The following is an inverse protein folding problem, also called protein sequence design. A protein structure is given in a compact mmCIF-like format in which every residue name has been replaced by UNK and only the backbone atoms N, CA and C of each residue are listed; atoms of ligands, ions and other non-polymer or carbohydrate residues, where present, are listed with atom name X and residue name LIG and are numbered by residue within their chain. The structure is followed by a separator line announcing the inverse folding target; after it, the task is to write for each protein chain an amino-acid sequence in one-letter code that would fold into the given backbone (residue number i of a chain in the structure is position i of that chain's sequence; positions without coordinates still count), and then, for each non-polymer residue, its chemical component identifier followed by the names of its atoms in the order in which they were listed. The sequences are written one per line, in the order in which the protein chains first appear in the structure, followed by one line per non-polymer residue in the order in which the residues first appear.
data_IF_923951488558
#
_entry.id   IF_923951488558
#
_cell.length_a   1.000
_cell.length_b   1.000
_cell.length_c   1.000
_cell.angle_alpha   90.00
_cell.angle_beta   90.00
_cell.angle_gamma   90.00
#
_symmetry.space_group_name_H-M   'P 1'
#
loop_
_entity.id
_entity.type
_entity.pdbx_description
1 polymer ?
#
# COMPACT_ATOMS: atom_id res chain seq x y z
N UNK A 1 -30.89 -3.08 34.05
CA UNK A 1 -30.95 -2.74 32.64
C UNK A 1 -29.52 -3.10 32.62
N UNK A 2 -29.06 -4.20 31.94
CA UNK A 2 -27.51 -4.42 31.30
C UNK A 2 -27.17 -3.56 30.13
N UNK A 3 -26.01 -2.47 30.58
CA UNK A 3 -25.71 -1.24 29.61
C UNK A 3 -25.64 -1.86 27.97
N UNK A 4 -26.70 -1.70 27.32
CA UNK A 4 -25.99 -1.97 25.64
C UNK A 4 -25.14 -0.70 25.31
N UNK A 5 -24.28 -0.20 25.73
CA UNK A 5 -23.20 0.90 25.46
C UNK A 5 -22.53 -0.19 24.58
N UNK A 6 -21.89 -1.49 24.75
CA UNK A 6 -20.92 -1.96 23.90
C UNK A 6 -21.77 -2.37 22.58
N UNK A 7 -22.64 -2.24 21.96
CA UNK A 7 -23.17 -2.32 21.05
C UNK A 7 -22.57 -1.26 20.14
N UNK A 8 -22.88 0.19 21.09
CA UNK A 8 -22.47 1.11 20.23
C UNK A 8 -21.19 1.61 20.36
N UNK A 9 -20.45 0.84 20.96
CA UNK A 9 -18.89 0.96 20.60
C UNK A 9 -18.67 -0.24 19.64
N UNK A 10 -19.23 -1.20 19.43
CA UNK A 10 -19.28 -1.94 18.29
C UNK A 10 -19.80 -1.39 16.80
N UNK A 11 -20.84 -0.60 16.67
CA UNK A 11 -21.40 -0.19 15.80
C UNK A 11 -20.05 1.53 15.34
N UNK A 12 -19.65 1.99 15.88
CA UNK A 12 -18.51 2.91 16.11
C UNK A 12 -17.36 2.54 15.53
N UNK A 13 -16.90 1.47 16.17
CA UNK A 13 -15.86 0.37 15.91
C UNK A 13 -15.78 -0.33 14.28
N UNK A 14 -16.88 -0.67 13.65
CA UNK A 14 -17.64 -1.04 12.26
C UNK A 14 -17.24 0.09 11.29
N UNK A 15 -17.77 1.38 11.42
CA UNK A 15 -17.85 2.68 11.39
C UNK A 15 -16.40 3.00 11.18
N UNK A 16 -15.66 3.05 11.82
CA UNK A 16 -14.47 3.69 12.22
C UNK A 16 -13.10 2.24 11.43
N UNK A 17 -13.86 1.15 11.16
CA UNK A 17 -13.10 0.15 10.49
C UNK A 17 -13.68 0.28 8.53
N UNK A 18 -14.90 0.64 8.72
CA UNK A 18 -15.06 1.30 7.00
C UNK A 18 -14.56 2.14 6.34
N UNK A 19 -14.32 3.28 7.29
CA UNK A 19 -13.58 4.53 7.03
C UNK A 19 -11.88 4.26 6.71
N UNK A 20 -11.35 3.29 7.68
CA UNK A 20 -9.70 2.97 7.47
C UNK A 20 -9.30 2.59 6.50
N UNK A 21 -10.52 2.24 5.59
CA UNK A 21 -10.32 1.46 3.82
C UNK A 21 -9.95 2.57 3.33
N UNK A 22 -10.69 3.65 3.20
CA UNK A 22 -10.49 4.90 2.22
C UNK A 22 -9.81 5.58 2.31
N UNK A 23 -9.58 6.64 3.65
CA UNK A 23 -8.11 6.99 4.25
C UNK A 23 -6.76 6.40 4.44
N UNK A 24 -6.02 7.34 4.33
CA UNK A 24 -4.33 7.08 4.54
C UNK A 24 -4.81 7.11 6.02
N UNK A 25 -3.55 5.68 6.10
CA UNK A 25 -3.24 5.24 7.61
C UNK A 25 -2.37 5.93 8.16
N UNK A 26 -1.03 5.50 7.41
CA UNK A 26 -0.24 6.29 7.28
C UNK A 26 0.73 7.26 6.51
N UNK A 27 1.55 7.99 6.71
CA UNK A 27 1.81 9.07 5.84
C UNK A 27 3.41 9.52 6.11
N UNK A 28 4.06 8.82 5.39
CA UNK A 28 5.77 10.07 5.66
C UNK A 28 5.71 11.09 4.54
N UNK A 29 7.16 11.81 5.21
CA UNK A 29 7.01 13.08 4.33
C UNK A 29 8.79 12.90 4.17
N UNK A 30 9.45 13.04 2.82
CA UNK A 30 10.63 12.64 2.88
C UNK A 30 11.67 13.64 2.78
N UNK A 31 12.55 14.05 3.65
CA UNK A 31 12.83 15.09 3.35
C UNK A 31 14.76 14.62 3.26
N UNK A 32 15.36 15.35 2.20
CA UNK A 32 16.28 15.62 1.78
C UNK A 32 17.37 16.41 1.49
N UNK A 33 18.84 16.52 1.46
CA UNK A 33 19.71 17.53 0.94
C UNK A 33 19.38 18.25 -0.41
N UNK A 34 18.99 17.23 -0.90
CA UNK A 34 18.49 17.77 -2.29
C UNK A 34 17.03 17.99 -2.57
N UNK A 35 16.09 18.30 -1.55
CA UNK A 35 14.70 19.13 -1.35
C UNK A 35 15.04 19.94 -0.15
N UNK A 36 15.78 20.75 -0.89
CA UNK A 36 15.66 22.17 0.04
C UNK A 36 14.35 22.63 0.82
N UNK A 37 14.37 23.02 2.33
CA UNK A 37 13.04 23.18 2.59
C UNK A 37 11.84 24.45 2.18
N UNK A 38 13.00 25.20 1.01
CA UNK A 38 12.40 26.21 0.64
C UNK A 38 11.83 26.00 -0.74
N UNK A 39 12.17 24.96 -1.55
CA UNK A 39 10.99 24.31 -2.40
C UNK A 39 9.99 23.25 -2.00
N UNK A 40 10.36 22.71 -0.91
CA UNK A 40 9.31 21.59 -0.42
C UNK A 40 9.27 21.87 1.20
N UNK A 41 8.55 22.91 1.67
CA UNK A 41 8.40 22.97 2.89
C UNK A 41 7.69 22.01 4.01
N UNK A 42 6.89 21.07 2.97
CA UNK A 42 6.01 19.82 3.64
C UNK A 42 7.13 18.50 3.52
N UNK A 43 7.67 18.62 2.77
CA UNK A 43 8.57 17.12 1.96
C UNK A 43 8.04 16.43 1.05
N UNK A 44 8.26 16.11 0.31
CA UNK A 44 7.92 14.83 -1.03
C UNK A 44 6.76 13.45 0.06
N UNK A 45 5.48 13.71 -0.04
CA UNK A 45 4.66 13.06 0.88
C UNK A 45 3.86 11.60 0.02
N UNK A 46 4.47 10.68 0.97
CA UNK A 46 3.67 9.12 0.30
C UNK A 46 3.08 8.77 1.34
N UNK A 47 1.44 8.69 1.33
CA UNK A 47 0.31 7.86 1.38
C UNK A 47 0.44 6.29 1.54
N UNK A 48 0.24 5.57 2.59
CA UNK A 48 0.09 4.60 2.47
C UNK A 48 -1.22 4.10 3.08
N UNK A 49 -2.11 3.40 1.95
CA UNK A 49 -3.60 3.07 2.13
C UNK A 49 -3.27 1.54 2.41
N UNK A 50 -4.34 0.76 3.08
CA UNK A 50 -4.53 -0.34 2.82
C UNK A 50 -4.46 -1.20 1.21
N UNK A 51 -4.82 -0.38 0.23
CA UNK A 51 -5.17 -0.93 -1.16
C UNK A 51 -3.59 -0.58 -1.67
N UNK A 52 -2.90 0.49 -1.25
CA UNK A 52 -1.77 0.77 -2.27
C UNK A 52 -0.90 2.22 -1.28
N UNK A 53 0.24 2.21 -1.88
CA UNK A 53 1.27 3.15 -1.89
C UNK A 53 0.36 4.45 -3.03
N UNK A 54 -0.01 5.49 -2.16
CA UNK A 54 -0.31 7.16 -2.55
C UNK A 54 0.27 8.09 -3.04
N UNK A 55 0.25 8.94 -3.62
CA UNK A 55 0.95 10.30 -3.82
C UNK A 55 0.26 11.67 -3.09
N UNK A 56 1.17 11.65 -1.68
CA UNK A 56 0.20 12.77 -0.97
C UNK A 56 0.44 13.91 -0.72
N UNK A 57 0.93 14.17 -2.35
CA UNK A 57 0.97 15.72 -2.44
C UNK A 57 -0.60 16.35 -3.19
N UNK A 58 -1.22 16.96 -2.16
CA UNK A 58 -2.16 17.45 -2.70
C UNK A 58 -2.22 18.40 -3.69
N UNK A 59 -2.01 18.10 -5.07
CA UNK A 59 -2.40 18.90 -6.04
C UNK A 59 -1.46 20.74 -5.61
N UNK A 60 -0.77 20.47 -4.47
CA UNK A 60 -0.38 22.12 -4.20
C UNK A 60 0.77 22.24 -5.46
N UNK A 61 0.62 23.46 -6.40
CA UNK A 61 1.57 23.90 -6.62
C UNK A 61 2.64 24.31 -5.36
N UNK A 62 3.62 23.56 -4.94
CA UNK A 62 4.27 23.96 -3.91
C UNK A 62 5.67 25.08 -4.65
N UNK A 63 5.13 25.17 -5.67
CA UNK A 63 6.21 26.84 -5.70
C UNK A 63 4.79 27.70 -6.84
N UNK A 64 4.42 28.99 -6.66
CA UNK A 64 4.33 29.61 -7.46
C UNK A 64 4.87 30.42 -8.33
N UNK A 65 6.30 30.29 -8.13
CA UNK A 65 7.39 30.66 -9.67
C UNK A 65 8.18 29.37 -10.22
N UNK A 66 7.33 28.20 -10.36
CA UNK A 66 7.54 27.07 -11.31
C UNK A 66 6.29 27.13 -12.23
N UNK A 67 5.03 27.54 -11.82
CA UNK A 67 3.80 27.59 -12.05
C UNK A 67 4.03 28.17 -13.87
N UNK A 68 4.81 27.71 -14.47
CA UNK A 68 4.53 27.94 -16.19
C UNK A 68 3.86 26.53 -16.02
N UNK A 69 2.55 26.49 -15.99
CA UNK A 69 2.06 25.34 -17.47
C UNK A 69 1.76 23.59 -16.31
N UNK A 70 3.55 23.51 -16.15
CA UNK A 70 4.04 22.20 -16.40
C UNK A 70 4.49 21.91 -15.08
N UNK A 71 4.59 23.09 -13.62
CA UNK A 71 5.16 23.28 -12.71
C UNK A 71 5.55 22.09 -12.05
N UNK A 72 6.49 21.34 -11.48
CA UNK A 72 7.18 20.44 -10.52
C UNK A 72 5.61 20.12 -9.64
N UNK A 73 5.22 18.94 -10.37
CA UNK A 73 4.41 18.09 -9.79
C UNK A 73 5.65 17.34 -8.65
N UNK A 74 4.88 16.88 -7.63
CA UNK A 74 5.69 16.32 -6.95
C UNK A 74 6.10 14.92 -6.80
N UNK A 75 4.88 14.43 -7.73
CA UNK A 75 5.07 13.10 -8.49
C UNK A 75 6.23 12.99 -9.60
N UNK A 76 6.10 14.02 -10.34
CA UNK A 76 7.36 14.04 -11.49
C UNK A 76 9.17 13.93 -10.71
N UNK A 77 9.26 14.43 -9.49
CA UNK A 77 10.29 14.80 -8.98
C UNK A 77 10.35 13.84 -8.49
N UNK A 78 9.50 12.80 -7.91
CA UNK A 78 9.52 11.36 -7.25
C UNK A 78 9.62 10.65 -8.28
N UNK A 79 9.24 10.40 -9.41
CA UNK A 79 9.40 9.67 -10.51
C UNK A 79 10.65 9.89 -11.24
N UNK A 80 11.03 11.20 -11.24
CA UNK A 80 12.96 11.11 -11.39
C UNK A 80 14.20 10.42 -10.17
N UNK A 81 13.20 10.81 -8.77
CA UNK A 81 14.00 9.70 -8.03
C UNK A 81 14.04 8.51 -8.46
N UNK A 82 13.07 8.11 -8.59
CA UNK A 82 12.33 6.41 -8.79
C UNK A 82 13.32 6.30 -9.98
N UNK A 83 13.48 6.67 -10.92
CA UNK A 83 14.04 6.65 -12.22
C UNK A 83 15.91 6.51 -11.69
N UNK A 84 16.28 7.52 -10.92
CA UNK A 84 17.52 7.58 -10.70
C UNK A 84 17.80 6.15 -9.61
N UNK A 85 17.32 5.93 -8.61
CA UNK A 85 17.03 4.56 -8.05
C UNK A 85 16.73 3.47 -9.10
N UNK A 86 16.10 2.71 -9.74
CA UNK A 86 15.43 1.99 -10.52
C UNK A 86 14.66 1.73 -9.92
N UNK A 87 13.42 2.45 -9.49
CA UNK A 87 12.43 2.08 -9.03
C UNK A 87 11.10 2.80 -10.29
N UNK A 88 10.48 1.97 -10.05
CA UNK A 88 9.26 2.29 -11.28
C UNK A 88 8.48 3.15 -10.74
N UNK A 89 8.12 4.40 -11.88
CA UNK A 89 7.38 5.62 -11.47
C UNK A 89 5.90 5.32 -11.28
N UNK A 90 5.53 6.33 -10.03
CA UNK A 90 4.09 6.61 -9.03
C UNK A 90 3.79 7.35 -10.21
N UNK A 91 2.19 6.51 -10.05
CA UNK A 91 1.33 7.01 -10.65
C UNK A 91 -0.06 7.94 -9.45
N UNK A 92 -0.73 8.86 -10.20
CA UNK A 92 -1.83 9.45 -9.51
C UNK A 92 -3.20 8.59 -9.42
N UNK A 93 -2.85 7.81 -8.29
CA UNK A 93 -3.80 6.50 -7.66
C UNK A 93 -2.86 5.54 -7.06
N UNK A 94 -3.55 4.47 -7.02
CA UNK A 94 -2.75 2.98 -6.63
C UNK A 94 -1.71 3.01 -8.10
N UNK A 95 -0.30 2.91 -7.28
CA UNK A 95 0.74 2.68 -8.51
C UNK A 95 0.88 1.58 -9.12
N UNK A 96 -0.11 1.80 -10.30
CA UNK A 96 0.04 0.29 -11.15
C UNK A 96 -0.13 1.68 -12.91
N UNK A 97 0.73 2.19 -13.62
CA UNK A 97 0.21 2.73 -14.69
C UNK A 97 -0.12 1.42 -16.22
N UNK A 98 -1.30 2.72 -16.64
CA UNK A 98 -1.79 1.61 -17.54
C UNK A 98 -0.78 0.75 -18.44
N UNK A 99 0.24 1.27 -18.68
CA UNK A 99 1.21 0.46 -19.79
C UNK A 99 2.05 -0.69 -18.81
N UNK A 100 1.84 -1.14 -17.51
CA UNK A 100 2.07 -2.29 -17.11
C UNK A 100 1.43 -3.06 -17.39
N UNK A 101 1.59 -4.66 -17.96
CA UNK A 101 1.44 -5.84 -18.01
C UNK A 101 1.07 -6.28 -16.94
N UNK A 102 2.41 -6.23 -16.12
CA UNK A 102 2.59 -6.58 -14.72
C UNK A 102 2.42 -5.58 -13.63
N UNK A 103 2.42 -5.92 -12.44
CA UNK A 103 2.91 -4.85 -11.03
C UNK A 103 4.20 -4.57 -11.30
N UNK A 104 4.48 -3.46 -10.55
CA UNK A 104 5.94 -2.65 -10.56
C UNK A 104 7.03 -3.96 -10.17
N UNK A 105 6.43 -4.37 -8.69
CA UNK A 105 7.38 -5.18 -8.18
C UNK A 105 7.60 -6.56 -8.74
N UNK A 106 6.89 -6.55 -9.88
CA UNK A 106 7.52 -7.86 -10.88
C UNK A 106 8.66 -7.62 -10.91
N UNK A 107 9.98 -9.09 -10.61
CA UNK A 107 11.11 -9.17 -11.15
C UNK A 107 10.77 -10.32 -12.13
N UNK A 108 11.44 -10.42 -13.25
CA UNK A 108 11.55 -11.09 -14.04
C UNK A 108 13.56 -11.08 -14.31
N UNK A 109 13.97 -12.88 -14.30
CA UNK A 109 15.01 -12.60 -14.53
C UNK A 109 14.85 -13.58 -16.15
N UNK A 110 15.48 -13.29 -17.09
CA UNK A 110 15.96 -14.14 -17.89
C UNK A 110 17.04 -15.55 -17.81
N UNK A 111 17.68 -14.91 -17.04
CA UNK A 111 18.61 -16.10 -16.60
C UNK A 111 18.61 -17.21 -15.47
N UNK A 112 18.52 -16.64 -14.66
CA UNK A 112 18.35 -17.02 -12.79
C UNK A 112 16.94 -16.75 -12.51
N UNK A 113 16.35 -18.22 -11.69
CA UNK A 113 15.51 -18.65 -11.00
C UNK A 113 15.43 -17.66 -9.77
N UNK A 114 14.25 -18.05 -8.82
CA UNK A 114 14.24 -17.72 -7.31
C UNK A 114 15.46 -18.08 -6.67
N UNK A 115 16.01 -19.22 -6.67
CA UNK A 115 16.96 -20.07 -6.43
C UNK A 115 18.80 -19.56 -6.89
N UNK A 116 18.49 -18.59 -7.69
CA UNK A 116 19.71 -18.43 -8.26
C UNK A 116 20.18 -19.21 -9.68
N UNK A 117 19.60 -19.92 -9.88
CA UNK A 117 20.06 -21.30 -10.69
C UNK A 117 19.92 -20.68 -12.18
N UNK A 118 20.63 -20.85 -13.60
CA UNK A 118 20.44 -20.86 -14.34
C UNK A 118 19.82 -21.48 -15.34
N UNK A 119 18.67 -21.14 -15.89
CA UNK A 119 17.62 -21.81 -16.62
C UNK A 119 17.81 -21.37 -18.29
N UNK A 120 18.42 -21.77 -19.17
CA UNK A 120 18.45 -21.77 -20.95
C UNK A 120 17.51 -23.36 -21.26
N UNK A 121 17.02 -22.23 -22.34
CA UNK A 121 15.91 -23.40 -22.58
C UNK A 121 16.67 -24.30 -23.54
N UNK A 122 16.85 -25.74 -22.98
CA UNK A 122 17.82 -26.24 -23.88
C UNK A 122 17.51 -27.18 -25.63
N UNK A 123 16.21 -26.48 -25.93
CA UNK A 123 15.30 -27.09 -27.38
C UNK A 123 15.83 -25.77 -28.16
N UNK A 124 15.36 -23.98 -27.88
CA UNK A 124 15.74 -23.33 -28.34
C UNK A 124 16.50 -22.13 -27.79
N UNK A 125 17.44 -22.36 -27.01
CA UNK A 125 18.15 -21.47 -27.26
C UNK A 125 17.66 -19.52 -26.92
N UNK A 126 16.64 -19.88 -26.53
CA UNK A 126 15.88 -18.18 -26.41
C UNK A 126 15.94 -18.31 -24.67
N UNK A 127 16.14 -16.92 -23.73
CA UNK A 127 16.43 -16.73 -22.57
C UNK A 127 14.46 -16.96 -22.23
N UNK A 128 14.55 -17.69 -21.39
CA UNK A 128 13.21 -18.13 -20.93
C UNK A 128 12.89 -16.91 -19.81
N UNK A 129 11.86 -16.41 -19.58
CA UNK A 129 11.53 -15.24 -18.71
C UNK A 129 11.26 -15.76 -17.85
N UNK A 130 11.55 -15.77 -16.66
CA UNK A 130 11.37 -16.53 -15.51
C UNK A 130 10.68 -15.78 -14.29
N UNK A 131 9.56 -15.71 -13.89
CA UNK A 131 9.28 -14.66 -12.81
C UNK A 131 9.71 -15.66 -11.56
N UNK A 132 10.57 -14.16 -11.43
CA UNK A 132 11.49 -14.39 -9.87
C UNK A 132 11.32 -13.37 -8.73
N UNK A 133 10.02 -13.03 -8.83
CA UNK A 133 9.13 -12.46 -8.07
C UNK A 133 9.31 -12.99 -6.82
N UNK A 134 9.84 -11.95 -5.23
CA UNK A 134 9.92 -13.02 -4.24
C UNK A 134 8.33 -13.12 -3.50
N UNK A 135 8.36 -14.52 -3.26
CA UNK A 135 7.01 -15.03 -2.63
C UNK A 135 6.53 -14.12 -1.69
N UNK A 136 7.16 -13.05 -0.98
CA UNK A 136 6.85 -11.95 0.15
C UNK A 136 6.46 -11.09 -0.72
N UNK A 137 6.79 -10.42 -1.96
CA UNK A 137 6.18 -9.38 -3.18
C UNK A 137 4.60 -9.79 -2.92
N UNK A 138 4.51 -11.26 -3.81
CA UNK A 138 3.48 -12.06 -4.60
C UNK A 138 2.20 -11.88 -3.38
N UNK A 139 2.37 -12.06 -2.35
CA UNK A 139 1.75 -12.76 -1.02
C UNK A 139 0.94 -10.81 -0.83
N UNK A 140 1.83 -10.42 -0.51
CA UNK A 140 1.56 -8.79 -0.25
C UNK A 140 0.62 -8.65 -1.39
N UNK A 141 1.08 -8.31 -2.41
CA UNK A 141 0.04 -7.78 -3.58
C UNK A 141 -1.38 -8.75 -3.80
N UNK A 142 -1.37 -10.01 -3.24
CA UNK A 142 -2.43 -10.89 -2.76
C UNK A 142 -3.85 -9.90 -2.04
N UNK A 143 -3.10 -9.65 -0.57
CA UNK A 143 -3.55 -9.35 0.02
C UNK A 143 -3.82 -8.08 0.02
N UNK A 144 -3.25 -6.80 -1.10
CA UNK A 144 -3.53 -5.51 -1.37
C UNK A 144 -4.90 -5.88 -2.32
N UNK A 145 -4.60 -6.50 -3.21
CA UNK A 145 -5.75 -6.49 -4.30
C UNK A 145 -6.76 -6.90 -3.41
N UNK A 146 -7.10 -8.31 -3.18
CA UNK A 146 -7.74 -8.67 -2.09
C UNK A 146 -8.66 -7.58 -0.92
N UNK A 147 -7.83 -6.84 -0.40
CA UNK A 147 -7.89 -6.04 0.87
C UNK A 147 -10.03 -6.09 1.03
N UNK A 148 -10.42 -5.31 -0.14
CA UNK A 148 -11.41 -5.10 -0.26
C UNK A 148 -12.58 -6.29 0.80
N UNK A 149 -12.16 -7.37 0.42
CA UNK A 149 -12.82 -8.62 0.90
C UNK A 149 -12.81 -8.82 2.16
N UNK A 150 -11.79 -8.52 2.58
CA UNK A 150 -10.69 -8.73 4.19
C UNK A 150 -11.31 -7.30 5.09
N UNK A 151 -11.82 -6.29 4.31
CA UNK A 151 -12.67 -5.21 4.76
C UNK A 151 -13.96 -5.88 5.19
N UNK A 152 -14.79 -6.07 4.37
CA UNK A 152 -15.94 -6.81 4.38
C UNK A 152 -16.27 -7.95 5.64
N UNK A 153 -15.25 -8.58 5.45
CA UNK A 153 -15.06 -9.99 6.38
C UNK A 153 -15.11 -9.00 7.99
N UNK A 154 -14.34 -8.51 7.78
CA UNK A 154 -13.79 -7.58 9.77
C UNK A 154 -15.58 -6.73 9.79
N UNK A 155 -16.25 -5.97 8.90
CA UNK A 155 -17.04 -5.25 9.05
C UNK A 155 -18.50 -6.83 9.45
N UNK A 156 -18.61 -7.90 8.53
CA UNK A 156 -19.26 -9.12 9.07
C UNK A 156 -18.91 -9.51 10.68
N UNK A 157 -17.50 -9.76 11.17
CA UNK A 157 -17.05 -10.16 12.21
C UNK A 157 -17.94 -9.14 13.64
N UNK A 158 -17.79 -7.60 13.19
CA UNK A 158 -17.75 -6.82 13.95
C UNK A 158 -19.46 -6.89 14.14
N UNK A 159 -20.48 -6.73 13.22
CA UNK A 159 -21.58 -7.41 13.08
C UNK A 159 -22.42 -8.25 14.09
N UNK A 160 -21.45 -9.40 13.68
CA UNK A 160 -21.58 -10.64 14.68
C UNK A 160 -21.55 -10.74 16.48
N UNK A 161 -19.80 -9.70 16.55
CA UNK A 161 -19.71 -9.46 17.77
C UNK A 161 -20.69 -8.20 18.42
N UNK A 162 -21.42 -7.66 17.25
CA UNK A 162 -22.81 -6.41 18.13
C UNK A 162 -23.97 -7.49 17.99
N UNK A 163 -24.35 -8.09 17.44
CA UNK A 163 -25.55 -8.95 17.39
C UNK A 163 -25.51 -10.27 18.17
N UNK A 164 -24.56 -11.38 18.85
CA UNK A 164 -24.05 -12.54 19.61
C UNK A 164 -23.53 -11.84 21.32
N UNK A 165 -23.84 -12.88 22.09
CA UNK A 165 -23.95 -12.27 23.07
C UNK A 165 -22.01 -12.51 24.26
N UNK A 166 -21.61 -11.58 24.68
CA UNK A 166 -20.11 -11.40 24.49
C UNK A 166 -18.88 -12.54 25.28
N UNK A 167 -19.49 -13.40 25.70
CA UNK A 167 -18.71 -14.62 25.93
C UNK A 167 -18.24 -15.80 24.91
N UNK A 168 -18.94 -15.47 24.28
CA UNK A 168 -18.48 -16.92 23.11
C UNK A 168 -18.29 -15.84 21.50
N UNK A 169 -17.90 -15.08 21.35
CA UNK A 169 -17.72 -14.31 20.19
C UNK A 169 -16.74 -13.01 20.52
N UNK A 170 -15.62 -12.93 21.63
CA UNK A 170 -14.72 -11.78 21.76
C UNK A 170 -13.40 -11.80 20.73
N UNK A 171 -13.40 -12.72 19.81
CA UNK A 171 -12.54 -13.40 18.65
C UNK A 171 -12.92 -12.35 17.28
N UNK A 172 -14.50 -12.35 17.53
CA UNK A 172 -15.03 -11.83 16.36
C UNK A 172 -15.05 -9.86 16.32
N UNK A 173 -14.53 -9.58 17.84
CA UNK A 173 -14.17 -8.29 18.23
C UNK A 173 -13.10 -8.03 18.19
N UNK A 174 -12.31 -8.98 18.41
CA UNK A 174 -10.32 -8.69 18.47
C UNK A 174 -10.13 -8.69 16.90
N UNK A 175 -10.67 -9.07 16.20
CA UNK A 175 -10.16 -9.32 14.89
C UNK A 175 -10.51 -8.02 13.96
N UNK A 176 -11.25 -7.55 14.46
CA UNK A 176 -10.91 -6.33 13.34
C UNK A 176 -10.63 -4.78 13.88
N UNK A 177 -10.26 -5.03 15.48
CA UNK A 177 -9.75 -4.19 16.21
C UNK A 177 -8.70 -3.83 16.07
N UNK A 178 -7.54 -5.14 15.61
CA UNK A 178 -6.19 -5.15 15.32
C UNK A 178 -6.20 -4.64 13.88
N UNK A 179 -6.82 -4.17 13.35
CA UNK A 179 -6.55 -3.84 11.90
C UNK A 179 -5.34 -2.88 11.71
N UNK A 180 -5.26 -1.75 12.70
CA UNK A 180 -4.15 -1.32 12.38
C UNK A 180 -2.79 -1.57 12.89
N UNK A 181 -2.51 -2.33 14.17
CA UNK A 181 -1.95 -3.35 14.06
C UNK A 181 -1.52 -4.62 12.58
N UNK A 182 -2.01 -4.58 11.97
CA UNK A 182 -1.82 -6.09 11.10
C UNK A 182 -1.51 -4.93 10.28
N UNK A 183 -1.69 -3.68 9.35
CA UNK A 183 -0.91 -3.18 9.05
C UNK A 183 0.54 -2.66 8.72
N UNK A 184 1.07 -2.15 9.92
CA UNK A 184 1.92 -1.85 10.67
C UNK A 184 2.36 -2.94 10.63
N UNK A 185 2.41 -4.29 10.83
CA UNK A 185 3.13 -5.41 10.95
C UNK A 185 3.75 -5.83 9.18
N UNK A 186 2.45 -5.15 8.71
CA UNK A 186 2.52 -5.96 7.37
C UNK A 186 3.85 -5.31 6.53
N UNK A 187 3.25 -3.80 7.00
CA UNK A 187 3.77 -2.66 5.98
C UNK A 187 5.77 -2.66 6.36
N UNK A 188 5.82 -2.90 8.06
CA UNK A 188 7.25 -3.27 8.62
C UNK A 188 7.93 -4.13 7.87
N UNK A 189 7.16 -5.68 7.96
CA UNK A 189 7.71 -6.44 7.33
C UNK A 189 8.37 -6.54 5.79
N UNK A 190 7.48 -6.01 5.41
CA UNK A 190 7.50 -5.99 3.65
C UNK A 190 8.96 -4.71 3.01
N UNK A 191 8.46 -3.48 3.91
CA UNK A 191 9.68 -2.56 3.80
C UNK A 191 11.15 -3.06 4.26
N UNK A 192 11.14 -4.34 4.83
CA UNK A 192 13.06 -4.83 5.42
C UNK A 192 13.17 -5.32 3.75
N UNK A 193 12.01 -6.04 2.98
CA UNK A 193 12.78 -6.78 2.14
C UNK A 193 12.26 -5.94 0.59
#
# INVERSE_FOLDING_TARGET
MKSKSYIIFAIIGIILVGLTYFVPIWGVALQSIQYPKSMYPRGIRIDFKFNGVYNGCEGVKEREELATNEGADCLSEMNAINHYIGMYPIVQGRNNPATMEHPSFYVFDTKKDEAGKELIDPETGQEIKINVTPGALKTLNFIMVNSPYIFVVFILLGLIFAFTPKRLNLVAGLIPALVPFYFLFVYMFYLYW
#
